data_IF_994972764177
#
_entry.id   IF_994972764177
#
_cell.length_a   1.000
_cell.length_b   1.000
_cell.length_c   1.000
_cell.angle_alpha   90.00
_cell.angle_beta   90.00
_cell.angle_gamma   90.00
#
_symmetry.space_group_name_H-M   'P 1'
#
loop_
_entity.id
_entity.type
_entity.pdbx_description
1 polymer ?
#
# COMPACT_ATOMS: atom_id res chain seq x y z
N UNK A 1 -77.72 19.20 -17.45
CA UNK A 1 -76.66 19.98 -16.53
C UNK A 1 -76.58 18.78 -15.32
N UNK A 2 -75.86 18.03 -15.89
CA UNK A 2 -76.34 16.92 -14.53
C UNK A 2 -75.90 17.16 -13.23
N UNK A 3 -76.36 17.40 -12.05
CA UNK A 3 -75.57 17.99 -10.94
C UNK A 3 -75.32 16.59 -9.87
N UNK A 4 -74.07 16.40 -10.32
CA UNK A 4 -73.30 15.61 -8.98
C UNK A 4 -73.39 15.86 -8.02
N UNK A 5 -74.34 15.49 -7.53
CA UNK A 5 -74.76 15.51 -5.99
C UNK A 5 -73.53 14.16 -5.45
N UNK A 6 -72.54 14.85 -4.43
CA UNK A 6 -71.79 13.93 -4.02
C UNK A 6 -72.80 13.02 -2.34
N UNK A 7 -72.44 11.45 -2.66
CA UNK A 7 -72.99 11.25 -1.61
C UNK A 7 -72.45 11.56 0.04
N UNK A 8 -73.40 11.39 1.35
CA UNK A 8 -72.31 11.50 2.31
C UNK A 8 -71.36 10.74 2.81
N UNK A 9 -71.15 9.70 1.78
CA UNK A 9 -70.39 8.38 2.47
C UNK A 9 -69.22 8.96 1.11
N UNK A 10 -69.30 9.68 -0.26
CA UNK A 10 -68.06 9.97 -0.86
C UNK A 10 -67.63 11.32 -0.54
N UNK A 11 -68.23 12.00 0.48
CA UNK A 11 -67.83 13.32 0.49
C UNK A 11 -67.14 13.08 1.82
N UNK A 12 -67.22 12.14 2.35
CA UNK A 12 -66.41 11.18 3.93
C UNK A 12 -65.35 10.85 3.48
N UNK A 13 -65.33 10.44 2.68
CA UNK A 13 -64.28 9.08 1.60
C UNK A 13 -63.16 10.17 1.13
N UNK A 14 -63.97 11.48 0.54
CA UNK A 14 -63.18 12.26 0.49
C UNK A 14 -61.92 13.35 1.22
N UNK A 15 -62.81 13.41 2.02
CA UNK A 15 -61.71 14.01 3.76
C UNK A 15 -60.80 13.51 4.29
N UNK A 16 -61.45 11.93 4.21
CA UNK A 16 -60.36 10.89 4.76
C UNK A 16 -58.99 10.80 3.55
N UNK A 17 -59.50 10.79 2.43
CA UNK A 17 -58.25 10.78 1.68
C UNK A 17 -57.63 12.20 1.64
N UNK A 18 -58.08 13.29 1.72
CA UNK A 18 -57.53 15.05 2.07
C UNK A 18 -56.83 14.46 3.27
N UNK A 19 -57.08 14.21 4.61
CA UNK A 19 -55.93 13.73 5.55
C UNK A 19 -55.12 12.60 5.31
N UNK A 20 -55.34 12.08 4.82
CA UNK A 20 -54.03 10.65 4.64
C UNK A 20 -52.83 11.11 3.90
N UNK A 21 -53.82 12.27 2.86
CA UNK A 21 -52.67 13.40 2.08
C UNK A 21 -51.48 13.84 2.81
N UNK A 22 -52.71 14.79 3.47
CA UNK A 22 -51.74 16.11 4.37
C UNK A 22 -50.99 15.48 5.62
N UNK A 23 -51.45 14.18 5.75
CA UNK A 23 -50.59 13.21 7.26
C UNK A 23 -49.25 12.38 6.03
N UNK A 24 -49.48 12.34 4.67
CA UNK A 24 -48.31 11.76 4.11
C UNK A 24 -47.48 13.06 3.67
N UNK A 25 -47.78 14.20 3.47
CA UNK A 25 -46.83 15.12 3.25
C UNK A 25 -46.24 15.61 4.47
N UNK A 26 -46.60 15.61 5.37
CA UNK A 26 -46.17 15.67 6.36
C UNK A 26 -45.14 14.83 6.68
N UNK A 27 -44.96 13.64 7.09
CA UNK A 27 -44.10 12.83 7.22
C UNK A 27 -43.03 12.65 5.91
N UNK A 28 -43.27 12.85 4.98
CA UNK A 28 -42.75 13.49 3.61
C UNK A 28 -41.23 14.82 3.98
N UNK A 29 -41.36 15.72 4.90
CA UNK A 29 -41.22 16.82 5.27
C UNK A 29 -40.10 16.42 6.27
N UNK A 30 -40.74 15.57 7.25
CA UNK A 30 -39.89 15.25 8.51
C UNK A 30 -38.76 14.46 7.94
N UNK A 31 -39.18 13.47 6.89
CA UNK A 31 -38.11 12.79 6.63
C UNK A 31 -36.78 13.78 5.72
N UNK A 32 -37.20 14.62 4.87
CA UNK A 32 -36.44 15.45 4.58
C UNK A 32 -35.49 16.28 5.30
N UNK A 33 -35.97 16.73 6.23
CA UNK A 33 -35.66 17.48 7.53
C UNK A 33 -34.65 16.68 8.10
N UNK A 34 -34.86 15.27 8.41
CA UNK A 34 -33.69 14.20 9.07
C UNK A 34 -32.78 14.30 8.24
N UNK A 35 -33.02 14.15 6.67
CA UNK A 35 -31.77 14.19 5.49
C UNK A 35 -31.21 15.14 5.74
N UNK A 36 -31.83 16.37 5.86
CA UNK A 36 -30.98 17.45 5.94
C UNK A 36 -29.83 17.51 6.86
N UNK A 37 -30.62 17.33 8.12
CA UNK A 37 -29.62 17.35 9.93
C UNK A 37 -28.77 16.25 9.64
N UNK A 38 -29.14 15.25 9.06
CA UNK A 38 -28.23 14.14 8.83
C UNK A 38 -26.36 14.33 7.90
N UNK A 39 -27.34 15.43 6.68
CA UNK A 39 -26.47 15.72 6.05
C UNK A 39 -25.60 17.25 6.61
N UNK A 40 -26.23 17.69 7.52
CA UNK A 40 -25.47 19.05 8.28
C UNK A 40 -24.15 18.28 9.43
N UNK A 41 -24.98 17.36 9.68
CA UNK A 41 -23.85 16.32 10.86
C UNK A 41 -23.03 15.58 9.84
N UNK A 42 -22.65 15.34 8.88
CA UNK A 42 -21.65 14.98 7.95
C UNK A 42 -21.23 15.74 7.59
N UNK A 43 -21.34 17.27 7.28
CA UNK A 43 -20.42 17.97 7.08
C UNK A 43 -19.80 18.65 8.24
N UNK A 44 -20.79 18.85 9.09
CA UNK A 44 -20.08 18.90 10.69
C UNK A 44 -18.65 18.50 11.12
N UNK A 45 -18.77 16.99 10.80
CA UNK A 45 -17.47 16.17 11.31
C UNK A 45 -16.52 16.40 10.24
N UNK A 46 -16.18 16.31 8.46
CA UNK A 46 -15.70 16.68 8.03
C UNK A 46 -14.97 17.89 7.87
N UNK A 47 -15.97 19.50 8.27
CA UNK A 47 -15.22 20.92 8.97
C UNK A 47 -14.50 20.85 10.01
N UNK A 48 -15.10 19.67 11.21
CA UNK A 48 -14.48 19.59 12.53
C UNK A 48 -13.14 19.66 12.35
N UNK A 49 -12.90 18.33 11.55
CA UNK A 49 -11.48 17.65 11.26
C UNK A 49 -10.95 18.54 10.75
N UNK A 50 -11.16 19.59 9.71
CA UNK A 50 -10.38 20.50 9.24
C UNK A 50 -9.36 21.53 9.96
N UNK A 51 -10.99 22.19 10.43
CA UNK A 51 -10.35 23.13 11.41
C UNK A 51 -9.51 22.51 12.52
N UNK A 52 -9.49 21.16 13.28
CA UNK A 52 -8.34 20.63 14.06
C UNK A 52 -7.35 20.15 13.39
N UNK A 53 -7.32 19.72 12.28
CA UNK A 53 -6.03 20.41 11.18
C UNK A 53 -5.39 21.33 11.26
N UNK A 54 -6.38 22.45 10.84
CA UNK A 54 -5.42 23.80 10.83
C UNK A 54 -4.98 23.76 12.71
N UNK A 55 -6.02 24.12 13.47
CA UNK A 55 -5.58 24.36 14.62
C UNK A 55 -4.27 23.63 15.43
N UNK A 56 -3.99 22.30 14.90
CA UNK A 56 -2.89 21.67 15.00
C UNK A 56 -1.46 21.76 14.54
N UNK A 57 -1.76 22.61 13.16
CA UNK A 57 -0.64 23.14 12.21
C UNK A 57 -0.32 23.89 12.62
N UNK A 58 -1.33 25.51 12.88
CA UNK A 58 -0.93 26.73 13.57
C UNK A 58 -0.42 26.89 14.77
N UNK A 59 -0.78 25.86 15.49
CA UNK A 59 -0.43 25.51 16.98
C UNK A 59 -1.20 26.83 18.04
N UNK A 60 -2.09 27.33 17.39
CA UNK A 60 -2.44 28.48 18.26
C UNK A 60 -3.18 28.28 19.40
N UNK A 61 -3.51 26.94 19.34
CA UNK A 61 -4.14 25.94 20.88
C UNK A 61 -3.22 26.26 21.92
N UNK A 62 -1.79 26.54 22.08
CA UNK A 62 -1.24 27.18 22.80
C UNK A 62 -1.17 28.32 23.43
N UNK A 63 -1.33 28.09 25.07
CA UNK A 63 -1.60 29.30 25.84
C UNK A 63 -2.83 29.42 26.00
N UNK A 64 -4.17 28.43 25.13
CA UNK A 64 -5.27 28.70 25.28
C UNK A 64 -4.93 28.61 27.23
N UNK A 65 -6.44 28.77 28.13
CA UNK A 65 -6.86 28.52 29.33
C UNK A 65 -7.95 27.66 29.57
N UNK A 66 -7.67 26.56 29.90
CA UNK A 66 -9.52 25.86 30.05
C UNK A 66 -9.13 25.91 31.54
N UNK A 67 -11.03 25.82 31.76
CA UNK A 67 -11.31 25.29 33.64
C UNK A 67 -11.54 24.65 33.44
N UNK A 68 -11.44 23.22 34.31
CA UNK A 68 -12.04 21.91 34.34
C UNK A 68 -12.89 21.87 35.58
N UNK A 69 -13.69 20.47 35.34
CA UNK A 69 -15.04 20.50 36.04
C UNK A 69 -15.14 20.52 37.47
N UNK A 70 -13.44 20.39 37.62
CA UNK A 70 -13.04 20.92 39.22
C UNK A 70 -12.40 22.22 39.65
N UNK A 71 -13.03 23.10 38.86
CA UNK A 71 -12.83 24.88 38.76
C UNK A 71 -10.91 24.59 39.00
N UNK A 72 -10.32 23.76 38.39
CA UNK A 72 -8.67 24.33 38.00
C UNK A 72 -8.29 24.51 37.04
N UNK A 73 -7.78 25.60 36.71
CA UNK A 73 -7.32 26.45 35.65
C UNK A 73 -5.89 25.66 34.69
N UNK A 74 -6.19 24.58 33.70
CA UNK A 74 -5.07 24.45 32.91
C UNK A 74 -4.99 25.19 31.60
N UNK A 75 -3.33 25.64 31.68
CA UNK A 75 -3.09 26.16 30.33
C UNK A 75 -2.97 24.87 29.39
N UNK A 76 -2.93 24.99 28.05
CA UNK A 76 -2.57 24.46 27.03
C UNK A 76 -1.62 24.42 26.75
N UNK A 77 -0.37 23.17 26.70
CA UNK A 77 0.46 23.49 26.12
C UNK A 77 0.89 22.46 25.04
N UNK A 78 -0.01 21.37 25.05
CA UNK A 78 0.36 20.48 23.85
C UNK A 78 -0.71 19.82 22.92
N UNK A 79 -0.48 19.64 22.06
CA UNK A 79 -1.98 19.22 20.75
C UNK A 79 -2.74 17.70 21.85
N UNK A 80 -2.21 16.73 22.76
CA UNK A 80 -3.03 15.76 23.63
C UNK A 80 -3.68 16.51 24.56
N UNK A 81 -3.52 18.25 25.49
CA UNK A 81 -4.15 18.60 26.08
C UNK A 81 -5.10 19.41 25.67
N UNK A 82 -4.90 19.97 24.35
CA UNK A 82 -5.83 20.63 23.90
C UNK A 82 -6.62 19.59 22.84
N UNK A 83 -6.39 18.20 22.28
CA UNK A 83 -7.89 17.22 21.91
C UNK A 83 -8.52 16.48 23.49
N UNK A 84 -7.90 16.43 24.68
CA UNK A 84 -8.17 16.33 25.87
C UNK A 84 -9.91 17.17 26.16
N UNK A 85 -8.91 18.46 26.13
CA UNK A 85 -9.69 19.61 26.64
C UNK A 85 -10.67 20.35 26.05
N UNK A 86 -10.11 21.18 24.86
CA UNK A 86 -10.96 21.47 23.77
C UNK A 86 -11.64 20.54 23.49
N UNK A 87 -11.17 19.36 22.49
CA UNK A 87 -11.74 18.82 21.71
C UNK A 87 -13.12 17.21 22.18
N UNK A 88 -12.21 17.40 23.37
CA UNK A 88 -12.99 16.78 24.37
C UNK A 88 -13.02 14.94 23.85
N UNK A 89 -12.06 14.69 23.02
CA UNK A 89 -11.70 13.67 22.54
C UNK A 89 -10.19 12.69 22.41
N UNK A 90 -9.98 11.78 22.70
CA UNK A 90 -8.31 11.31 23.08
C UNK A 90 -7.83 11.65 21.55
N UNK A 91 -6.43 12.13 21.50
CA UNK A 91 -5.65 12.90 20.39
C UNK A 91 -5.29 11.51 19.66
N UNK A 92 -4.85 10.26 20.16
CA UNK A 92 -4.94 8.84 19.21
C UNK A 92 -6.28 9.06 18.17
N UNK A 93 -7.34 9.37 18.12
CA UNK A 93 -9.03 9.20 17.63
C UNK A 93 -8.81 9.98 17.09
N UNK A 94 -8.50 11.05 17.22
CA UNK A 94 -8.38 12.60 16.15
C UNK A 94 -7.47 12.61 15.39
N UNK A 95 -5.99 12.01 15.86
CA UNK A 95 -5.13 11.87 14.66
C UNK A 95 -5.40 10.65 13.73
N UNK A 96 -6.02 9.58 14.03
CA UNK A 96 -6.21 8.84 13.56
C UNK A 96 -7.39 9.31 12.21
N UNK A 97 -8.49 9.60 12.57
CA UNK A 97 -9.39 10.63 12.34
C UNK A 97 -8.98 11.67 10.77
N UNK A 98 -8.23 12.29 11.52
CA UNK A 98 -7.11 13.22 10.30
C UNK A 98 -6.15 12.54 9.39
N UNK A 99 -6.15 11.46 9.84
CA UNK A 99 -4.88 10.69 8.75
C UNK A 99 -5.83 10.25 7.79
N UNK A 100 -6.72 9.45 7.63
CA UNK A 100 -7.79 9.06 7.01
C UNK A 100 -8.43 9.87 6.04
N UNK A 101 -8.94 10.67 6.72
CA UNK A 101 -9.57 11.80 6.17
C UNK A 101 -8.83 12.72 4.72
N UNK A 102 -6.89 12.67 4.99
CA UNK A 102 -5.95 13.53 4.66
C UNK A 102 -5.97 12.56 3.40
N UNK A 103 -5.89 10.60 3.81
CA UNK A 103 -5.38 9.72 2.89
C UNK A 103 -6.65 9.42 1.95
N UNK A 104 -7.55 9.31 1.98
CA UNK A 104 -8.73 8.39 1.58
C UNK A 104 -9.80 10.03 0.87
N UNK A 105 -9.29 10.69 1.68
CA UNK A 105 -10.67 12.12 0.38
C UNK A 105 -11.78 12.41 1.49
N UNK A 106 -12.46 13.46 1.68
CA UNK A 106 -13.48 13.59 2.41
C UNK A 106 -14.93 12.65 1.90
N UNK A 107 -15.23 12.62 0.62
CA UNK A 107 -16.22 12.32 -0.11
C UNK A 107 -15.97 10.04 0.28
N UNK A 108 -14.99 9.49 0.78
CA UNK A 108 -14.79 7.93 1.06
C UNK A 108 -15.05 8.48 2.94
N UNK A 109 -14.15 9.22 3.21
CA UNK A 109 -14.22 9.08 4.22
C UNK A 109 -15.85 9.49 5.19
N UNK A 110 -16.57 10.31 4.61
CA UNK A 110 -18.00 10.38 4.97
C UNK A 110 -18.62 9.15 5.00
N UNK A 111 -18.23 8.65 4.12
CA UNK A 111 -19.23 7.18 3.29
C UNK A 111 -19.11 5.90 4.82
N UNK A 112 -17.76 6.01 4.99
CA UNK A 112 -16.84 5.12 5.85
C UNK A 112 -17.34 5.15 7.48
N UNK A 113 -17.35 6.96 7.74
CA UNK A 113 -18.72 7.33 8.41
C UNK A 113 -19.93 6.44 8.69
N UNK A 114 -20.79 6.71 7.78
CA UNK A 114 -21.74 6.57 7.33
C UNK A 114 -22.18 5.21 7.59
N UNK A 115 -21.58 4.08 7.04
CA UNK A 115 -21.40 2.69 7.13
C UNK A 115 -20.63 1.88 8.35
N UNK A 116 -20.65 2.98 9.60
CA UNK A 116 -19.64 2.62 10.66
C UNK A 116 -18.62 1.59 10.11
N UNK A 117 -17.69 1.64 9.42
CA UNK A 117 -16.56 1.07 8.92
C UNK A 117 -15.98 1.30 10.41
N UNK A 118 -14.81 0.09 10.74
CA UNK A 118 -14.17 0.04 11.96
C UNK A 118 -12.76 0.68 11.77
N UNK A 119 -12.18 1.36 13.06
CA UNK A 119 -11.06 1.55 12.97
C UNK A 119 -10.05 0.42 12.60
N UNK A 120 -10.54 -1.02 13.02
CA UNK A 120 -9.30 -1.77 11.82
C UNK A 120 -9.37 -1.93 10.76
N UNK A 121 -10.73 -1.90 10.21
CA UNK A 121 -10.80 -1.68 8.80
C UNK A 121 -9.70 -0.34 8.02
N UNK A 122 -10.28 0.42 8.61
CA UNK A 122 -9.71 1.63 7.99
C UNK A 122 -8.30 2.01 7.57
N UNK A 123 -7.63 1.05 8.87
CA UNK A 123 -6.08 0.58 9.73
C UNK A 123 -5.86 -0.18 8.24
N UNK A 124 -6.24 -1.50 8.07
CA UNK A 124 -6.00 -2.03 6.98
C UNK A 124 -5.85 -1.60 5.40
N UNK A 125 -6.86 -0.80 5.35
CA UNK A 125 -6.79 -0.57 3.93
C UNK A 125 -6.01 0.82 3.95
N UNK A 126 -5.30 1.58 4.80
CA UNK A 126 -4.75 2.79 4.58
C UNK A 126 -2.95 1.72 4.66
N UNK A 127 -2.73 0.26 5.14
CA UNK A 127 -1.72 -0.17 4.50
C UNK A 127 -1.48 -0.73 3.45
N UNK A 128 -2.91 -1.18 2.34
CA UNK A 128 -2.48 -1.35 0.86
C UNK A 128 -1.76 -0.33 0.54
N UNK A 129 -1.45 -1.11 -0.70
CA UNK A 129 -0.89 -0.26 -1.89
C UNK A 129 -1.74 0.52 -2.58
N UNK A 130 -1.30 2.21 -2.79
CA UNK A 130 -2.13 3.44 -3.60
C UNK A 130 -3.25 2.75 -4.66
N UNK A 131 -2.98 1.88 -5.33
CA UNK A 131 -3.97 1.51 -6.74
C UNK A 131 -5.07 0.44 -5.47
N UNK A 132 -4.74 -0.31 -4.62
CA UNK A 132 -5.66 -1.01 -4.05
C UNK A 132 -6.56 -0.33 -3.44
N UNK A 133 -5.73 0.45 -2.49
CA UNK A 133 -7.12 1.49 -1.53
C UNK A 133 -8.16 2.11 -2.82
N UNK A 134 -7.73 3.24 -3.90
CA UNK A 134 -8.52 3.54 -5.04
C UNK A 134 -9.44 2.36 -5.29
N UNK A 135 -8.68 1.33 -5.85
CA UNK A 135 -10.22 0.48 -5.77
C UNK A 135 -11.16 -0.14 -4.87
N UNK A 136 -10.89 -0.03 -3.65
CA UNK A 136 -11.63 0.10 -2.57
C UNK A 136 -12.84 1.26 -2.34
N UNK A 137 -11.90 2.39 -2.20
CA UNK A 137 -12.78 4.20 -2.34
C UNK A 137 -13.89 3.84 -3.78
N UNK A 138 -13.42 3.38 -4.56
CA UNK A 138 -14.18 3.76 -6.04
C UNK A 138 -15.32 2.77 -6.63
N UNK A 139 -15.22 1.62 -5.21
CA UNK A 139 -15.86 0.35 -5.40
C UNK A 139 -17.81 0.54 -5.00
N UNK A 140 -18.29 -0.18 -5.86
CA UNK A 140 -20.27 -0.07 -6.16
C UNK A 140 -20.21 -0.42 -4.56
N UNK A 141 -19.60 -1.23 -4.06
CA UNK A 141 -19.85 -1.51 -2.18
C UNK A 141 -19.99 0.09 -1.72
N UNK A 142 -18.67 1.03 -1.77
CA UNK A 142 -18.74 1.81 -1.16
C UNK A 142 -20.25 3.44 -1.42
N UNK A 143 -20.19 3.43 -2.96
CA UNK A 143 -21.55 3.38 -3.47
C UNK A 143 -23.31 2.38 -2.87
N UNK A 144 -23.39 1.61 -2.86
CA UNK A 144 -24.00 0.76 -1.80
C UNK A 144 -24.37 0.88 -0.97
N UNK A 145 -23.53 1.48 0.44
CA UNK A 145 -23.19 1.21 1.76
C UNK A 145 -23.02 0.50 2.21
N UNK A 146 -23.02 -0.86 1.30
CA UNK A 146 -22.22 -2.19 1.77
C UNK A 146 -21.42 -2.14 2.68
N UNK A 147 -21.06 -2.10 4.51
CA UNK A 147 -20.29 -2.22 4.76
C UNK A 147 -19.06 -3.57 4.80
N UNK A 148 -20.27 -5.06 4.57
CA UNK A 148 -19.51 -6.06 4.78
C UNK A 148 -18.83 -6.27 3.30
N UNK A 149 -19.31 -6.35 2.78
CA UNK A 149 -18.72 -6.04 1.01
C UNK A 149 -17.45 -5.24 1.18
N UNK A 150 -17.52 -4.40 1.51
CA UNK A 150 -16.32 -3.01 1.81
C UNK A 150 -15.28 -3.85 2.89
N UNK A 151 -15.66 -4.44 3.53
CA UNK A 151 -14.23 -5.15 4.54
C UNK A 151 -14.12 -6.57 3.85
N UNK A 152 -14.94 -6.69 3.27
CA UNK A 152 -14.66 -8.66 2.20
C UNK A 152 -13.30 -8.04 1.34
N UNK A 153 -13.73 -6.85 0.43
CA UNK A 153 -12.52 -6.63 -0.63
C UNK A 153 -11.00 -5.85 0.28
N UNK A 154 -11.35 -5.51 1.42
CA UNK A 154 -10.04 -5.01 1.90
C UNK A 154 -9.40 -6.31 2.75
N UNK A 155 -9.89 -7.38 2.98
CA UNK A 155 -9.16 -8.84 3.46
C UNK A 155 -8.57 -9.45 2.45
N UNK A 156 -9.76 -9.24 1.25
CA UNK A 156 -9.21 -9.90 0.50
C UNK A 156 -7.63 -8.93 -0.51
N UNK A 157 -8.05 -8.39 -0.68
CA UNK A 157 -6.46 -7.55 -1.51
C UNK A 157 -5.38 -7.82 -0.25
N UNK A 158 -5.42 -7.37 1.30
CA UNK A 158 -4.47 -7.83 2.42
C UNK A 158 -4.01 -9.10 1.78
N UNK A 159 -4.92 -10.21 1.71
CA UNK A 159 -4.15 -11.24 1.36
C UNK A 159 -3.31 -11.64 0.10
N UNK A 160 -4.04 -11.15 -0.70
CA UNK A 160 -3.35 -11.27 -2.14
C UNK A 160 -2.14 -10.80 -1.95
N UNK A 161 -1.68 -9.34 -1.44
CA UNK A 161 -0.81 -8.18 -1.22
C UNK A 161 0.25 -9.28 0.13
N UNK A 162 -0.35 -9.57 0.73
CA UNK A 162 0.68 -10.58 1.78
C UNK A 162 1.23 -12.02 0.93
N UNK A 163 0.42 -12.76 0.06
CA UNK A 163 0.84 -13.92 -0.58
C UNK A 163 1.87 -13.02 -1.63
N UNK A 164 1.38 -12.53 -2.57
CA UNK A 164 2.56 -11.93 -3.28
C UNK A 164 4.33 -10.98 -2.81
N UNK A 165 3.88 -10.23 -1.41
CA UNK A 165 4.97 -10.54 -0.79
C UNK A 165 5.76 -11.47 -0.39
N UNK A 166 5.03 -12.72 0.27
CA UNK A 166 5.70 -14.26 0.68
C UNK A 166 6.47 -14.58 -0.61
N UNK A 167 5.68 -14.66 -1.59
CA UNK A 167 5.89 -15.24 -3.23
C UNK A 167 7.44 -14.30 -3.89
N UNK A 168 7.50 -13.34 -3.73
CA UNK A 168 8.75 -12.11 -4.22
C UNK A 168 9.45 -12.21 -3.25
N UNK A 169 9.39 -12.67 -2.20
CA UNK A 169 10.99 -13.21 -1.09
C UNK A 169 11.26 -14.22 -1.59
N UNK A 170 10.11 -15.32 -1.55
CA UNK A 170 10.86 -16.39 -1.94
C UNK A 170 11.98 -16.34 -3.19
N UNK A 171 11.12 -15.89 -4.26
CA UNK A 171 12.07 -15.66 -5.76
C UNK A 171 13.30 -15.03 -5.26
N UNK A 172 13.62 -13.87 -4.77
CA UNK A 172 14.52 -13.30 -4.01
C UNK A 172 15.55 -13.98 -3.47
N UNK A 173 14.98 -15.00 -2.49
CA UNK A 173 15.97 -15.60 -2.02
C UNK A 173 16.74 -16.74 -2.96
N UNK A 174 15.74 -17.26 -4.02
CA UNK A 174 16.33 -18.22 -4.74
C UNK A 174 16.84 -17.48 -5.46
N UNK A 175 17.28 -17.03 -5.99
CA UNK A 175 17.99 -15.64 -6.86
C UNK A 175 19.41 -15.35 -6.75
N UNK A 176 19.26 -14.83 -5.72
CA UNK A 176 20.33 -14.98 -4.49
C UNK A 176 21.21 -16.06 -4.10
N UNK A 177 20.31 -17.38 -3.72
CA UNK A 177 21.38 -18.29 -3.70
C UNK A 177 22.09 -18.71 -5.45
N UNK A 178 20.98 -18.75 -6.23
CA UNK A 178 21.21 -18.87 -7.60
C UNK A 178 22.66 -18.12 -7.75
N UNK A 179 22.79 -16.46 -7.71
CA UNK A 179 23.62 -16.03 -7.71
C UNK A 179 25.18 -16.35 -7.41
N UNK A 180 24.70 -16.40 -5.67
CA UNK A 180 25.90 -17.34 -5.36
C UNK A 180 26.75 -18.59 -5.85
N UNK A 181 25.87 -19.43 -6.44
CA UNK A 181 26.37 -20.52 -6.81
C UNK A 181 27.16 -20.74 -7.91
N UNK A 182 26.59 -19.30 -9.06
CA UNK A 182 27.12 -18.96 -10.00
C UNK A 182 28.19 -18.17 -9.72
N UNK A 183 28.86 -17.47 -8.96
CA UNK A 183 29.86 -16.99 -8.56
C UNK A 183 31.27 -17.82 -8.30
N UNK A 184 30.59 -19.01 -6.94
CA UNK A 184 31.61 -20.04 -7.27
C UNK A 184 31.70 -20.97 -7.86
N UNK A 185 31.02 -21.36 -9.29
CA UNK A 185 31.47 -22.14 -10.43
C UNK A 185 32.41 -21.66 -11.10
N UNK A 186 32.03 -19.83 -11.05
CA UNK A 186 32.62 -19.68 -12.18
C UNK A 186 34.44 -19.24 -11.30
N UNK A 187 34.00 -19.13 -10.06
CA UNK A 187 35.70 -18.32 -9.25
C UNK A 187 36.37 -20.17 -9.65
N UNK A 188 35.97 -20.93 -9.46
CA UNK A 188 36.50 -22.52 -9.46
C UNK A 188 36.66 -22.61 -11.01
N UNK A 189 35.71 -22.50 -11.88
CA UNK A 189 36.03 -22.56 -13.30
C UNK A 189 37.21 -21.52 -13.64
N UNK A 190 37.62 -20.74 -13.49
CA UNK A 190 38.60 -19.33 -13.35
C UNK A 190 40.22 -19.73 -13.17
N UNK A 191 40.01 -20.46 -11.91
CA UNK A 191 41.07 -21.34 -11.19
C UNK A 191 41.30 -22.66 -12.39
N UNK A 192 40.38 -23.62 -12.45
CA UNK A 192 41.07 -24.41 -13.41
C UNK A 192 41.04 -24.23 -14.66
N UNK A 193 40.88 -22.82 -15.40
CA UNK A 193 41.04 -22.50 -16.40
C UNK A 193 43.03 -22.00 -16.72
N UNK A 194 43.30 -21.58 -15.76
CA UNK A 194 44.34 -20.95 -15.28
C UNK A 194 45.48 -22.05 -14.90
N UNK A 195 45.24 -23.06 -14.29
CA UNK A 195 45.87 -24.41 -14.25
C UNK A 195 45.96 -25.04 -15.55
N UNK A 196 44.82 -25.17 -16.33
CA UNK A 196 45.03 -26.22 -17.58
C UNK A 196 45.94 -24.99 -18.14
N UNK A 197 45.64 -23.73 -18.70
CA UNK A 197 47.15 -22.47 -19.19
C UNK A 197 48.28 -22.70 -19.11
N UNK A 198 48.64 -22.92 -17.32
CA UNK A 198 49.75 -23.71 -16.97
C UNK A 198 50.58 -24.94 -17.52
N UNK A 199 49.96 -25.73 -16.99
CA UNK A 199 50.16 -26.90 -17.67
C UNK A 199 50.05 -27.29 -18.92
N UNK A 200 49.46 -26.33 -19.89
CA UNK A 200 49.86 -26.49 -20.98
C UNK A 200 51.13 -25.76 -21.52
N UNK A 201 51.48 -24.27 -20.82
CA UNK A 201 52.80 -23.89 -20.75
C UNK A 201 53.45 -24.86 -20.94
N UNK A 202 53.76 -25.25 -20.23
CA UNK A 202 54.66 -26.37 -19.40
C UNK A 202 54.78 -27.48 -20.43
N UNK A 203 53.87 -28.45 -20.93
CA UNK A 203 53.82 -29.32 -22.29
C UNK A 203 54.11 -28.63 -23.11
N UNK A 204 54.52 -27.45 -23.61
CA UNK A 204 54.57 -26.18 -24.83
C UNK A 204 56.04 -26.49 -24.51
N UNK A 205 56.60 -26.07 -23.57
CA UNK A 205 58.03 -26.05 -23.15
C UNK A 205 58.44 -26.60 -21.88
N UNK A 206 59.51 -27.75 -22.62
CA UNK A 206 59.65 -28.82 -21.60
C UNK A 206 61.04 -28.39 -21.74
N UNK A 207 62.14 -28.40 -21.28
CA UNK A 207 63.69 -27.87 -21.58
C UNK A 207 64.07 -29.81 -21.11
N UNK A 208 63.46 -30.48 -21.01
CA UNK A 208 64.65 -31.84 -21.26
C UNK A 208 63.91 -32.09 -22.83
N UNK A 209 62.98 -31.97 -23.06
CA UNK A 209 62.35 -32.28 -24.32
C UNK A 209 63.28 -31.53 -25.56
N UNK A 210 63.28 -29.99 -25.21
CA UNK A 210 64.18 -29.09 -26.35
C UNK A 210 65.97 -29.55 -25.88
N UNK A 211 66.28 -29.77 -24.97
CA UNK A 211 67.68 -30.44 -24.99
C UNK A 211 68.01 -31.01 -25.50
N UNK A 212 66.81 -32.52 -25.26
CA UNK A 212 67.09 -33.89 -26.80
C UNK A 212 66.52 -33.42 -27.93
N UNK A 213 66.13 -32.80 -28.80
CA UNK A 213 65.20 -32.21 -29.82
C UNK A 213 67.01 -31.80 -30.43
N UNK A 214 67.55 -30.37 -29.74
CA UNK A 214 68.14 -29.63 -30.37
C UNK A 214 69.37 -31.16 -30.11
N UNK A 215 70.32 -31.89 -29.01
CA UNK A 215 71.15 -32.77 -29.26
C UNK A 215 70.78 -33.57 -30.41
N UNK A 216 69.71 -34.02 -30.58
CA UNK A 216 69.49 -34.49 -31.75
C UNK A 216 69.61 -33.93 -32.84
N UNK A 217 69.11 -33.05 -33.57
CA UNK A 217 69.67 -32.23 -34.13
C UNK A 217 71.49 -32.02 -34.72
N UNK A 218 72.32 -31.82 -33.69
CA UNK A 218 73.65 -31.64 -33.48
C UNK A 218 73.97 -32.68 -33.99
N UNK A 219 73.53 -34.04 -33.38
CA UNK A 219 74.49 -35.13 -33.72
C UNK A 219 73.92 -35.90 -35.40
N UNK A 220 72.86 -35.50 -36.01
CA UNK A 220 72.15 -35.64 -37.29
C UNK A 220 73.52 -34.52 -38.15
N UNK A 221 73.50 -33.09 -37.52
CA UNK A 221 74.48 -32.26 -38.53
C UNK A 221 76.16 -33.06 -38.44
N UNK A 222 76.27 -33.28 -37.58
CA UNK A 222 77.90 -34.07 -37.09
C UNK A 222 77.88 -35.18 -38.06
N UNK A 223 77.11 -35.65 -38.07
CA UNK A 223 77.32 -37.23 -38.73
C UNK A 223 77.01 -36.54 -40.75
N UNK A 224 76.10 -35.68 -41.11
CA UNK A 224 76.16 -35.30 -42.44
C UNK A 224 77.25 -34.44 -42.36
N UNK A 225 78.17 -33.69 -41.72
CA UNK A 225 79.45 -32.86 -41.96
C UNK A 225 80.68 -34.30 -42.12
N UNK A 226 80.74 -35.21 -41.10
CA UNK A 226 81.15 -36.03 -41.48
C UNK A 226 81.38 -37.16 -42.88
N UNK A 227 80.00 -37.33 -43.40
CA UNK A 227 79.69 -37.88 -44.56
C UNK A 227 80.38 -37.13 -45.71
N UNK A 228 80.19 -35.67 -45.21
CA UNK A 228 80.45 -34.95 -46.87
C UNK A 228 81.84 -34.51 -46.72
N UNK A 229 82.96 -35.00 -45.48
CA UNK A 229 84.34 -35.09 -45.22
C UNK A 229 84.81 -36.05 -45.53
N UNK A 230 84.15 -37.40 -45.72
CA UNK A 230 84.16 -38.83 -45.98
C UNK A 230 84.07 -38.74 -47.75
N UNK A 231 83.12 -38.26 -48.70
CA UNK A 231 83.07 -38.25 -49.95
C UNK A 231 83.80 -37.21 -50.63
N UNK A 232 84.63 -36.09 -49.46
CA UNK A 232 85.60 -35.25 -50.64
C UNK A 232 87.10 -35.99 -50.33
N UNK A 233 87.49 -37.09 -49.48
CA UNK A 233 89.09 -38.03 -50.09
C UNK A 233 88.95 -39.36 -50.40
#
# INVERSE_FOLDING_TARGET
MTDTHITPEQEKALIEGKDILASKQSVLLQLGQIQAFNFIGKLVNVTELKLAQQLKDSKEYKGLVHQDEDGNVVTITTWEECCKYILKEKRRNVDNRLINLQQFGEEFFEAAQNMKLGYNDLRVLRQLPEDDQALVIESEAVEAGDKDAVKQLIDDLKAKHKKEVDDLRQEVLASDAMLRANRKLNDENVMENQQLKEQLHQRKFSPEKWKGDVKDFFAVNAKANTQILEGFS
#
